data_IF_760512644719
#
_entry.id   IF_760512644719
#
_cell.length_a   1.000
_cell.length_b   1.000
_cell.length_c   1.000
_cell.angle_alpha   90.00
_cell.angle_beta   90.00
_cell.angle_gamma   90.00
#
_symmetry.space_group_name_H-M   'P 1'
#
loop_
_entity.id
_entity.type
_entity.pdbx_description
1 polymer ?
#
# COMPACT_ATOMS: atom_id res chain seq x y z
N UNK A 1 8.08 -6.73 -18.67
CA UNK A 1 7.10 -8.02 -18.75
C UNK A 1 6.00 -7.24 -19.44
N UNK A 2 5.09 -7.40 -20.50
CA UNK A 2 4.46 -6.70 -21.57
C UNK A 2 2.92 -7.54 -21.11
N UNK A 3 2.07 -7.06 -20.67
CA UNK A 3 0.87 -7.76 -20.71
C UNK A 3 -0.29 -7.48 -21.40
N UNK A 4 -0.45 -8.33 -22.39
CA UNK A 4 -1.08 -7.92 -23.10
C UNK A 4 -2.81 -8.28 -22.68
N UNK A 5 -3.66 -6.92 -22.36
CA UNK A 5 -4.99 -6.78 -21.51
C UNK A 5 -5.98 -7.62 -23.28
N UNK A 6 -6.77 -8.46 -22.84
CA UNK A 6 -7.53 -9.03 -23.68
C UNK A 6 -9.06 -8.25 -23.53
N UNK A 7 -9.32 -7.41 -24.19
CA UNK A 7 -10.36 -6.44 -24.25
C UNK A 7 -11.92 -7.13 -23.77
N UNK A 8 -12.39 -8.12 -24.44
CA UNK A 8 -13.76 -9.04 -24.26
C UNK A 8 -14.18 -9.50 -23.30
N UNK A 9 -13.92 -8.67 -22.03
CA UNK A 9 -13.90 -8.94 -21.02
C UNK A 9 -15.52 -8.11 -20.88
N UNK A 10 -16.67 -9.30 -20.56
CA UNK A 10 -17.70 -8.77 -20.16
C UNK A 10 -17.91 -8.14 -18.70
N UNK A 11 -18.52 -6.72 -18.65
CA UNK A 11 -18.95 -6.02 -17.43
C UNK A 11 -19.10 -7.10 -16.16
N UNK A 12 -19.82 -8.25 -16.49
CA UNK A 12 -20.24 -9.17 -15.60
C UNK A 12 -19.15 -9.87 -14.63
N UNK A 13 -18.56 -10.24 -15.36
CA UNK A 13 -17.11 -10.87 -14.99
C UNK A 13 -16.22 -9.97 -14.72
N UNK A 14 -15.97 -8.82 -15.00
CA UNK A 14 -14.79 -7.37 -14.50
C UNK A 14 -15.61 -7.23 -13.09
N UNK A 15 -16.49 -7.59 -13.06
CA UNK A 15 -17.18 -7.22 -11.31
C UNK A 15 -17.24 -8.41 -10.42
N UNK A 16 -16.58 -9.19 -10.66
CA UNK A 16 -16.44 -10.71 -10.08
C UNK A 16 -15.12 -10.37 -10.02
N UNK A 17 -14.17 -10.21 -10.66
CA UNK A 17 -12.73 -10.14 -10.45
C UNK A 17 -12.11 -9.12 -9.63
N UNK A 18 -12.94 -7.48 -9.52
CA UNK A 18 -12.73 -6.53 -9.15
C UNK A 18 -13.50 -6.46 -7.01
N UNK A 19 -13.96 -7.93 -7.05
CA UNK A 19 -13.68 -7.88 -5.21
C UNK A 19 -12.84 -7.36 -4.23
N UNK A 20 -12.99 -6.53 -3.35
CA UNK A 20 -12.40 -6.44 -2.31
C UNK A 20 -11.56 -8.00 -1.42
N UNK A 21 -10.32 -8.15 -1.58
CA UNK A 21 -9.42 -8.22 -0.93
C UNK A 21 -9.93 -8.93 0.75
N UNK A 22 -10.57 -9.86 1.11
CA UNK A 22 -10.57 -10.47 2.43
C UNK A 22 -9.58 -9.47 3.66
N UNK A 23 -10.20 -8.99 4.96
CA UNK A 23 -9.49 -7.89 5.71
C UNK A 23 -8.40 -8.80 6.21
N UNK A 24 -9.01 -10.27 6.66
CA UNK A 24 -7.66 -11.09 7.99
C UNK A 24 -6.76 -12.03 6.86
N UNK A 25 -6.62 -11.62 5.50
CA UNK A 25 -5.49 -12.27 4.79
C UNK A 25 -4.64 -11.17 4.75
N UNK A 26 -4.67 -9.47 4.97
CA UNK A 26 -3.85 -8.06 4.91
C UNK A 26 -3.50 -7.71 6.32
N UNK A 27 -2.12 -7.72 6.26
CA UNK A 27 -1.25 -7.00 7.24
C UNK A 27 -0.89 -5.95 7.40
N UNK A 28 -0.54 -5.09 8.16
CA UNK A 28 -0.62 -4.22 8.05
C UNK A 28 0.61 -3.40 9.16
N UNK A 29 1.35 -2.26 9.27
CA UNK A 29 2.13 -2.09 10.07
C UNK A 29 2.52 -0.83 10.01
N UNK A 30 2.74 0.03 11.09
CA UNK A 30 3.12 1.14 11.10
C UNK A 30 4.65 1.97 9.89
N UNK A 31 4.48 2.66 9.39
CA UNK A 31 5.76 2.87 8.85
C UNK A 31 6.43 4.48 9.33
N UNK A 32 7.56 4.90 9.04
CA UNK A 32 8.07 5.77 8.91
C UNK A 32 7.79 7.27 8.08
N UNK A 33 8.54 8.25 8.66
CA UNK A 33 7.67 9.70 7.93
C UNK A 33 8.39 10.09 6.52
N UNK A 34 9.46 9.05 6.21
CA UNK A 34 10.25 9.30 4.96
C UNK A 34 9.46 9.24 3.82
N UNK A 35 8.03 8.07 3.86
CA UNK A 35 7.32 8.13 2.70
C UNK A 35 6.79 9.46 2.66
N UNK A 36 6.49 10.10 3.14
CA UNK A 36 6.30 11.23 2.46
C UNK A 36 7.02 12.27 1.81
N UNK A 37 8.25 12.10 2.15
CA UNK A 37 9.46 13.24 1.61
C UNK A 37 9.69 12.79 0.41
N UNK A 38 9.16 13.67 -0.88
CA UNK A 38 9.46 13.84 -2.22
C UNK A 38 10.93 13.77 -2.43
N UNK A 39 11.39 14.47 -2.17
CA UNK A 39 13.31 15.39 -2.47
C UNK A 39 14.45 13.75 -2.08
N UNK A 40 13.89 12.65 -1.39
CA UNK A 40 14.73 11.54 -0.88
C UNK A 40 14.70 10.21 -1.68
N UNK A 41 15.78 9.78 -2.01
CA UNK A 41 15.37 8.55 -2.63
C UNK A 41 14.52 6.98 -1.89
N UNK A 42 13.68 6.68 -2.60
CA UNK A 42 12.73 6.14 -1.84
C UNK A 42 13.21 4.39 -1.97
N UNK A 43 13.93 3.94 -2.99
CA UNK A 43 14.44 2.48 -2.99
C UNK A 43 15.49 2.03 -1.85
N UNK A 44 15.19 2.26 -0.52
CA UNK A 44 15.86 1.96 0.65
C UNK A 44 14.82 1.50 1.48
N UNK A 45 15.22 0.31 1.89
CA UNK A 45 14.78 -0.71 2.68
C UNK A 45 13.61 0.04 4.40
N UNK A 46 14.54 1.10 4.83
CA UNK A 46 14.22 1.84 5.53
C UNK A 46 12.56 2.57 5.29
N UNK A 47 12.10 2.64 4.12
CA UNK A 47 11.12 3.40 4.27
C UNK A 47 9.52 2.39 4.34
N UNK A 48 9.67 0.94 4.11
CA UNK A 48 8.80 -0.23 4.69
C UNK A 48 9.00 -0.35 6.36
N UNK A 49 10.21 -0.14 6.82
CA UNK A 49 10.51 -1.14 8.36
C UNK A 49 9.07 -0.60 9.37
N UNK A 50 8.60 -1.08 9.66
CA UNK A 50 7.96 -0.94 11.70
C UNK A 50 8.62 0.07 12.31
N UNK A 51 8.04 1.50 12.28
CA UNK A 51 8.28 2.25 12.89
C UNK A 51 7.58 2.50 14.43
N UNK A 52 7.81 2.50 15.24
CA UNK A 52 6.99 2.99 16.57
C UNK A 52 7.35 4.66 16.77
N UNK A 53 6.32 5.16 16.54
CA UNK A 53 5.97 6.90 16.35
C UNK A 53 5.54 6.98 18.18
N UNK A 54 6.70 7.58 18.88
CA UNK A 54 6.63 8.15 20.14
C UNK A 54 4.91 8.66 20.19
N UNK A 55 4.57 8.42 21.36
CA UNK A 55 2.86 8.56 21.41
C UNK A 55 3.55 10.38 21.81
N UNK A 56 2.78 11.04 21.09
CA UNK A 56 2.38 12.18 20.62
C UNK A 56 2.43 13.01 22.19
N UNK A 57 2.81 12.61 23.04
CA UNK A 57 2.68 13.41 24.27
C UNK A 57 3.20 14.39 25.01
N UNK A 58 3.74 15.31 23.78
CA UNK A 58 3.39 16.93 23.93
C UNK A 58 2.46 17.01 23.05
N UNK A 59 1.52 17.42 23.44
CA UNK A 59 0.00 18.83 22.57
C UNK A 59 0.14 19.10 24.34
N UNK A 60 1.01 19.66 24.77
CA UNK A 60 0.95 20.51 26.35
C UNK A 60 2.73 20.96 25.81
#
# INVERSE_FOLDING_TARGET
MCFTVNVNIIKEELNKILEPYPDDALKAHTIGPLINNTGVNKNRPELIKPCNYPDQSTLF
#
